data_IF_204815716480
#
_entry.id   IF_204815716480
#
_cell.length_a   1.000
_cell.length_b   1.000
_cell.length_c   1.000
_cell.angle_alpha   90.00
_cell.angle_beta   90.00
_cell.angle_gamma   90.00
#
_symmetry.space_group_name_H-M   'P 1'
#
loop_
_entity.id
_entity.type
_entity.pdbx_description
1 polymer ?
#
# COMPACT_ATOMS: atom_id res chain seq x y z
N UNK A 1 4.09 0.71 0.20
CA UNK A 1 3.88 -0.70 0.72
C UNK A 1 2.39 -0.48 1.34
N UNK A 2 1.71 -0.77 1.02
CA UNK A 2 -0.11 -0.90 1.63
C UNK A 2 -0.18 -1.88 2.76
N UNK A 3 -1.12 -1.74 3.90
CA UNK A 3 -1.40 -2.72 5.15
C UNK A 3 -2.21 -2.26 5.64
N UNK A 4 -3.99 -3.17 6.11
CA UNK A 4 -4.62 -3.16 7.11
C UNK A 4 -4.06 -3.04 8.09
N UNK A 5 -4.91 -2.19 9.46
CA UNK A 5 -4.99 -2.58 10.94
C UNK A 5 -5.72 -3.46 11.63
N UNK A 6 -6.64 -3.84 11.15
CA UNK A 6 -7.38 -5.17 11.45
C UNK A 6 -6.40 -6.58 10.25
N UNK A 7 -5.40 -6.81 9.87
CA UNK A 7 -4.67 -8.14 9.41
C UNK A 7 -4.33 -8.59 10.72
N UNK A 8 -4.80 -10.00 10.90
CA UNK A 8 -4.19 -11.05 11.64
C UNK A 8 -3.15 -11.36 11.58
N UNK A 9 -2.73 -11.48 9.67
CA UNK A 9 -1.80 -12.88 9.52
C UNK A 9 -0.64 -11.24 9.52
N UNK A 10 -0.47 -10.49 8.87
CA UNK A 10 0.20 -9.39 8.88
C UNK A 10 0.00 -8.25 9.56
N UNK A 11 0.45 -8.54 10.89
CA UNK A 11 0.27 -7.62 11.95
C UNK A 11 0.89 -6.17 11.63
N UNK A 12 0.39 -4.99 12.25
CA UNK A 12 0.67 -3.72 11.90
C UNK A 12 2.28 -3.64 12.83
N UNK A 13 2.10 -4.20 13.74
CA UNK A 13 3.71 -4.17 14.10
C UNK A 13 4.48 -4.53 13.14
N UNK A 14 4.61 -5.47 12.93
CA UNK A 14 5.25 -6.26 11.88
C UNK A 14 5.72 -5.34 10.40
N UNK A 15 4.68 -5.41 10.08
CA UNK A 15 4.88 -4.60 8.90
C UNK A 15 5.73 -2.99 9.51
N UNK A 16 5.58 -2.62 10.13
CA UNK A 16 6.20 -1.29 10.95
C UNK A 16 7.54 -1.55 11.16
N UNK A 17 8.19 -2.87 11.13
CA UNK A 17 9.32 -3.26 11.43
C UNK A 17 10.04 -3.35 10.32
N UNK A 18 9.17 -4.40 9.46
CA UNK A 18 10.05 -4.58 7.89
C UNK A 18 10.30 -3.14 7.36
N UNK A 19 9.75 -1.82 7.69
CA UNK A 19 9.54 -0.90 7.04
C UNK A 19 10.67 -0.39 6.80
N UNK A 20 10.96 -0.32 8.39
CA UNK A 20 12.53 0.03 8.87
C UNK A 20 13.68 -0.54 8.45
N UNK A 21 13.59 -1.49 7.97
CA UNK A 21 14.51 -2.57 7.63
C UNK A 21 15.08 -2.53 5.96
N UNK A 22 13.99 -2.02 5.42
CA UNK A 22 13.87 -1.62 3.65
C UNK A 22 14.83 -0.50 3.16
N UNK A 23 15.31 -0.51 2.93
CA UNK A 23 16.27 1.18 2.22
C UNK A 23 15.81 1.69 1.51
N UNK A 24 15.22 1.02 0.66
CA UNK A 24 13.95 2.06 -0.54
C UNK A 24 12.59 2.18 -0.32
N UNK A 25 12.09 1.86 0.81
CA UNK A 25 10.73 2.61 0.66
C UNK A 25 10.30 3.75 0.29
N UNK A 26 8.97 3.95 -0.94
CA UNK A 26 9.26 4.98 -1.32
C UNK A 26 7.95 5.67 -0.68
N UNK A 27 6.94 4.44 -0.09
CA UNK A 27 5.39 5.18 0.33
C UNK A 27 5.55 3.45 1.35
N UNK A 28 4.38 4.30 2.67
CA UNK A 28 3.89 3.59 3.63
C UNK A 28 2.49 3.87 3.80
N UNK A 29 1.28 3.32 3.54
CA UNK A 29 0.04 3.98 3.67
C UNK A 29 -0.63 2.94 4.14
N UNK A 30 -1.32 3.58 5.21
CA UNK A 30 -2.24 2.34 6.03
C UNK A 30 -4.05 2.24 5.13
N UNK A 31 -4.57 1.83 4.87
CA UNK A 31 -5.75 1.30 4.05
C UNK A 31 -6.97 2.23 5.03
N UNK A 32 -7.85 2.99 4.39
CA UNK A 32 -9.25 3.65 5.08
C UNK A 32 -10.08 2.62 5.25
N UNK A 33 -9.51 2.06 5.95
CA UNK A 33 -10.75 1.12 6.50
C UNK A 33 -9.86 0.21 7.58
N UNK A 34 -10.93 0.15 8.45
CA UNK A 34 -10.34 -0.53 9.99
C UNK A 34 -10.81 -1.86 10.14
N UNK A 35 -11.80 -2.63 9.25
CA UNK A 35 -12.42 -3.71 9.60
C UNK A 35 -11.45 -4.52 8.13
N UNK A 36 -10.62 -4.08 7.27
CA UNK A 36 -9.83 -4.14 6.49
C UNK A 36 -8.91 -5.64 6.55
N UNK A 37 -9.09 -6.86 6.25
CA UNK A 37 -8.18 -8.25 7.09
C UNK A 37 -7.67 -8.59 5.75
N UNK A 38 -6.79 -9.22 5.82
CA UNK A 38 -5.55 -10.02 4.84
C UNK A 38 -6.46 -10.62 3.55
N UNK A 39 -7.15 -10.88 3.51
CA UNK A 39 -8.30 -11.63 2.83
C UNK A 39 -8.64 -10.81 1.62
N UNK A 40 -9.04 -9.65 1.89
CA UNK A 40 -10.11 -7.76 1.66
C UNK A 40 -8.88 -7.38 0.54
N UNK A 41 -7.48 -7.56 0.47
CA UNK A 41 -6.81 -7.37 -0.18
C UNK A 41 -6.71 -8.44 -1.64
N UNK A 42 -7.66 -9.27 -1.57
CA UNK A 42 -7.67 -10.07 -2.96
C UNK A 42 -9.38 -10.06 -3.32
N UNK A 43 -10.16 -10.13 -2.15
CA UNK A 43 -11.42 -10.72 -2.63
C UNK A 43 -12.35 -9.43 -2.27
N UNK A 44 -12.15 -8.16 -1.78
CA UNK A 44 -12.74 -7.47 -1.41
C UNK A 44 -13.23 -6.72 -2.64
N UNK A 45 -15.15 -6.57 -2.32
CA UNK A 45 -15.99 -5.77 -3.34
C UNK A 45 -15.85 -4.67 -3.52
N UNK A 46 -15.63 -3.80 -2.00
CA UNK A 46 -14.51 -2.16 -2.44
C UNK A 46 -12.95 -2.01 -2.28
N UNK A 47 -12.65 -3.32 -2.46
CA UNK A 47 -10.96 -3.28 -2.86
C UNK A 47 -10.79 -1.95 -4.14
N UNK A 48 -11.53 -1.75 -5.18
CA UNK A 48 -11.07 -0.77 -6.24
C UNK A 48 -10.94 0.39 -5.44
N UNK A 49 -12.01 0.93 -4.61
CA UNK A 49 -11.46 1.98 -4.24
C UNK A 49 -11.01 2.50 -2.90
N UNK A 50 -10.83 1.33 -2.18
CA UNK A 50 -10.05 0.85 -0.53
C UNK A 50 -8.28 1.06 -0.84
N UNK A 51 -8.53 0.11 -2.12
CA UNK A 51 -6.59 0.05 -2.34
C UNK A 51 -6.16 0.26 -3.95
N UNK A 52 -7.27 -0.15 -4.35
CA UNK A 52 -5.91 -0.04 -6.33
C UNK A 52 -6.09 0.87 -6.87
N UNK A 53 -7.16 1.99 -6.79
CA UNK A 53 -6.67 3.03 -7.47
C UNK A 53 -6.07 3.93 -7.40
N UNK A 54 -5.63 3.45 -5.55
CA UNK A 54 -4.05 4.26 -5.30
C UNK A 54 -3.21 3.96 -5.42
N UNK A 55 -3.28 2.84 -5.41
CA UNK A 55 -2.22 1.55 -5.99
C UNK A 55 -1.45 2.05 -7.89
N UNK A 56 -2.44 2.25 -8.31
CA UNK A 56 -2.40 2.97 -9.99
C UNK A 56 -1.70 4.13 -9.70
N UNK A 57 -2.28 4.89 -9.22
CA UNK A 57 -2.29 6.42 -9.14
C UNK A 57 -0.67 6.82 -8.54
N UNK A 58 -0.19 5.37 -7.73
CA UNK A 58 1.11 5.96 -7.42
C UNK A 58 2.18 5.17 -8.64
N UNK A 59 1.42 4.21 -9.22
CA UNK A 59 2.40 3.37 -10.12
C UNK A 59 2.60 4.60 -11.10
N UNK A 60 1.25 5.96 -11.60
CA UNK A 60 1.52 6.75 -12.85
C UNK A 60 2.24 7.94 -12.09
N UNK A 61 2.47 8.20 -10.98
CA UNK A 61 3.39 9.14 -10.38
C UNK A 61 4.44 8.79 -10.58
N UNK A 62 5.30 7.33 -10.74
CA UNK A 62 6.24 7.23 -10.46
C UNK A 62 6.82 6.98 -12.00
N UNK A 63 6.00 6.56 -13.32
CA UNK A 63 6.24 6.69 -14.72
C UNK A 63 6.27 8.34 -15.11
N UNK A 64 5.39 8.94 -14.35
CA UNK A 64 5.31 10.81 -14.76
C UNK A 64 6.87 11.04 -14.54
N UNK A 65 6.85 10.84 -12.94
CA UNK A 65 8.14 11.36 -11.95
C UNK A 65 9.35 10.82 -12.81
N UNK A 66 9.67 9.91 -13.37
CA UNK A 66 10.86 9.34 -13.94
C UNK A 66 10.72 9.99 -15.63
N UNK A 67 9.82 10.79 -16.31
CA UNK A 67 9.90 11.15 -17.61
C UNK A 67 10.32 12.73 -16.98
N UNK A 68 10.52 13.07 -15.66
CA UNK A 68 10.79 14.92 -15.57
C UNK A 68 12.47 14.41 -15.49
N UNK A 69 13.01 13.30 -14.79
CA UNK A 69 14.64 12.64 -14.45
C UNK A 69 15.66 12.96 -15.62
N UNK A 70 14.40 12.22 -16.81
CA UNK A 70 15.27 12.33 -18.08
C UNK A 70 15.34 13.43 -18.96
N UNK A 71 15.34 14.69 -18.91
CA UNK A 71 15.58 15.58 -19.17
C UNK A 71 16.68 17.30 -18.89
#
# INVERSE_FOLDING_TARGET
MFYGDNDPITLKSNVLQLYKQLPNVILLEEIPYRLFTHMDFLWSIDGKALLYDRVIEVMQEFESGSNTSFR
#
